data_IF_018826820659
#
_entry.id   IF_018826820659
#
_cell.length_a   1.000
_cell.length_b   1.000
_cell.length_c   1.000
_cell.angle_alpha   90.00
_cell.angle_beta   90.00
_cell.angle_gamma   90.00
#
_symmetry.space_group_name_H-M   'P 1'
#
loop_
_entity.id
_entity.type
_entity.pdbx_description
1 polymer ?
#
# COMPACT_ATOMS: atom_id res chain seq x y z
N UNK A 1 -0.93 -23.83 6.38
CA UNK A 1 -2.04 -23.28 6.34
C UNK A 1 -2.33 -21.95 5.89
N UNK A 2 -3.33 -21.40 5.20
CA UNK A 2 -3.38 -20.40 4.80
C UNK A 2 -3.45 -19.02 5.41
N UNK A 3 -2.72 -17.94 5.12
CA UNK A 3 -2.70 -16.72 5.73
C UNK A 3 -3.48 -16.16 4.89
N UNK A 4 -4.95 -15.67 5.46
CA UNK A 4 -5.58 -14.72 4.85
C UNK A 4 -5.66 -12.83 5.31
N UNK A 5 -6.06 -11.88 4.61
CA UNK A 5 -6.08 -10.83 4.94
C UNK A 5 -6.74 -9.99 3.88
N UNK A 6 -7.52 -9.32 4.66
CA UNK A 6 -8.15 -8.61 3.70
C UNK A 6 -8.16 -7.30 3.76
N UNK A 7 -8.17 -6.13 3.16
CA UNK A 7 -8.09 -4.63 3.44
C UNK A 7 -9.01 -3.94 2.46
N UNK A 8 -9.50 -2.46 3.33
CA UNK A 8 -10.83 -1.97 2.10
C UNK A 8 -9.74 -0.48 3.01
N UNK A 9 -10.29 0.68 2.00
CA UNK A 9 -10.15 2.20 2.36
C UNK A 9 -10.90 2.41 1.80
N UNK A 10 -11.83 3.68 2.47
CA UNK A 10 -13.09 4.41 1.91
C UNK A 10 -12.47 5.58 1.93
N UNK A 11 -12.40 6.29 0.82
CA UNK A 11 -12.11 7.83 0.54
C UNK A 11 -12.87 8.79 -0.15
N UNK A 12 -12.39 10.08 -0.14
CA UNK A 12 -13.26 10.99 -0.89
C UNK A 12 -11.73 11.88 -1.88
N UNK A 13 -12.46 12.04 -2.88
CA UNK A 13 -11.65 13.46 -3.46
C UNK A 13 -11.77 14.60 -3.23
N UNK A 14 -10.89 15.51 -2.85
CA UNK A 14 -10.99 16.58 -2.18
C UNK A 14 -9.79 17.56 -2.78
N UNK A 15 -10.03 18.62 -3.64
CA UNK A 15 -9.36 19.63 -4.08
C UNK A 15 -8.30 18.53 -5.11
N UNK A 16 -8.99 17.48 -5.88
CA UNK A 16 -7.88 16.61 -6.43
C UNK A 16 -7.34 15.66 -6.14
N UNK A 17 -7.04 15.61 -4.55
CA UNK A 17 -6.36 14.45 -3.77
C UNK A 17 -7.23 13.71 -3.33
N UNK A 18 -6.56 12.18 -2.67
CA UNK A 18 -7.16 11.29 -2.01
C UNK A 18 -7.45 11.57 -0.58
N UNK A 19 -8.24 11.23 0.04
CA UNK A 19 -8.36 12.00 1.56
C UNK A 19 -8.98 10.46 2.25
N UNK A 20 -8.34 9.45 2.59
CA UNK A 20 -8.97 8.70 3.40
C UNK A 20 -9.92 8.71 4.66
N UNK A 21 -11.05 8.25 4.57
CA UNK A 21 -12.44 8.46 5.65
C UNK A 21 -12.07 7.19 6.22
N UNK A 22 -11.59 5.89 5.88
CA UNK A 22 -11.76 4.94 7.01
C UNK A 22 -10.56 3.70 6.36
N UNK A 23 -10.08 3.56 7.51
CA UNK A 23 -9.23 2.31 6.34
C UNK A 23 -9.40 0.79 7.59
N UNK A 24 -9.77 -0.33 6.97
CA UNK A 24 -10.07 -1.26 7.59
C UNK A 24 -8.54 -2.44 7.02
N UNK A 25 -8.48 -2.81 7.90
CA UNK A 25 -7.91 -4.69 7.59
C UNK A 25 -7.96 -5.46 8.71
N UNK A 26 -8.28 -6.91 7.79
CA UNK A 26 -8.49 -7.92 9.31
C UNK A 26 -7.66 -9.39 8.58
N UNK A 27 -6.74 -10.01 9.28
CA UNK A 27 -6.57 -11.35 8.87
C UNK A 27 -6.84 -12.08 9.92
N UNK A 28 -6.59 -13.41 9.14
CA UNK A 28 -6.43 -14.72 10.02
C UNK A 28 -5.26 -15.32 9.69
N UNK A 29 -4.70 -16.03 10.61
CA UNK A 29 -3.70 -17.24 10.44
C UNK A 29 -4.29 -18.45 11.11
N UNK A 30 -3.33 -19.91 11.74
CA UNK A 30 -3.83 -20.87 12.14
C UNK A 30 -4.10 -20.40 13.63
N UNK A 31 -3.26 -19.38 14.26
CA UNK A 31 -3.61 -18.91 15.34
C UNK A 31 -3.53 -17.23 15.97
N UNK A 32 -4.10 -17.33 15.36
CA UNK A 32 -4.33 -15.34 15.10
C UNK A 32 -5.20 -14.93 14.10
N UNK A 33 -6.13 -14.55 15.02
CA UNK A 33 -6.83 -13.33 14.10
C UNK A 33 -7.06 -11.89 15.13
N UNK A 34 -6.86 -10.93 13.64
CA UNK A 34 -6.54 -9.53 13.99
C UNK A 34 -7.53 -8.51 12.69
N UNK A 35 -7.73 -7.92 13.56
CA UNK A 35 -8.54 -6.66 13.06
C UNK A 35 -7.55 -4.97 13.04
N UNK A 36 -7.77 -4.34 12.48
CA UNK A 36 -7.33 -2.93 12.75
C UNK A 36 -8.19 -1.65 11.96
N UNK A 37 -8.85 -0.65 12.53
CA UNK A 37 -9.30 0.27 11.87
C UNK A 37 -8.71 1.31 11.92
N UNK A 38 -8.82 2.35 11.69
CA UNK A 38 -8.25 3.86 11.38
C UNK A 38 -9.38 4.33 11.10
N UNK A 39 -9.94 5.66 11.80
CA UNK A 39 -10.97 6.71 11.37
C UNK A 39 -10.63 7.89 11.27
N UNK A 40 -10.69 8.50 10.45
CA UNK A 40 -10.71 10.05 10.34
C UNK A 40 -11.71 10.68 10.09
N UNK A 41 -11.76 12.31 10.88
CA UNK A 41 -12.22 13.40 10.69
C UNK A 41 -12.87 13.75 8.80
N UNK A 42 -13.50 14.64 8.71
CA UNK A 42 -13.74 15.41 7.62
C UNK A 42 -12.65 16.18 6.71
N UNK A 43 -11.55 16.51 7.81
CA UNK A 43 -10.77 17.48 7.48
C UNK A 43 -9.45 16.01 6.68
N UNK A 44 -9.61 15.35 7.64
CA UNK A 44 -8.43 14.07 7.27
C UNK A 44 -7.56 13.79 8.22
N UNK A 45 -7.93 13.74 9.31
CA UNK A 45 -7.21 14.18 10.65
C UNK A 45 -7.52 12.55 11.03
N UNK A 46 -6.82 11.93 11.69
CA UNK A 46 -7.07 10.34 11.96
C UNK A 46 -7.53 10.70 13.71
N UNK A 47 -8.71 10.03 14.18
CA UNK A 47 -9.33 10.21 15.27
C UNK A 47 -9.07 9.32 16.25
N UNK A 48 -8.90 8.10 15.52
CA UNK A 48 -8.67 7.00 16.87
C UNK A 48 -8.14 5.66 15.84
N UNK A 49 -7.83 4.82 16.58
CA UNK A 49 -7.75 3.54 16.02
C UNK A 49 -8.46 2.06 16.83
N UNK A 50 -8.76 1.59 16.16
CA UNK A 50 -9.83 0.63 17.20
C UNK A 50 -8.56 -1.12 16.45
N UNK A 51 -8.21 -1.82 17.47
CA UNK A 51 -7.20 -2.83 16.69
C UNK A 51 -8.06 -4.04 18.03
N UNK A 52 -7.97 -5.50 17.17
CA UNK A 52 -8.16 -6.35 17.60
C UNK A 52 -7.16 -7.45 17.71
N UNK A 53 -7.19 -8.59 18.77
CA UNK A 53 -6.66 -9.62 18.26
C UNK A 53 -7.12 -10.77 19.30
N UNK A 54 -7.54 -11.62 18.54
CA UNK A 54 -8.33 -12.97 19.23
C UNK A 54 -9.06 -12.84 20.08
N UNK A 55 -10.19 -11.48 19.77
CA UNK A 55 -11.66 -10.85 20.40
C UNK A 55 -11.23 -9.80 21.40
N UNK A 56 -10.18 -9.89 22.24
CA UNK A 56 -9.52 -9.05 22.83
C UNK A 56 -9.58 -7.52 21.97
N UNK A 57 -10.33 -6.63 22.02
CA UNK A 57 -10.18 -5.11 21.08
C UNK A 57 -9.54 -4.14 22.15
N UNK A 58 -8.99 -3.45 21.26
CA UNK A 58 -8.97 -2.15 22.25
C UNK A 58 -8.86 -0.81 21.27
N UNK A 59 -9.70 0.23 21.80
CA UNK A 59 -9.76 1.45 21.03
C UNK A 59 -8.59 2.54 21.67
N UNK A 60 -8.13 3.33 21.06
CA UNK A 60 -6.70 4.47 21.11
C UNK A 60 -7.21 5.28 20.40
N UNK A 61 -7.46 6.55 21.41
CA UNK A 61 -7.78 7.97 20.47
C UNK A 61 -6.24 8.54 20.17
N UNK A 62 -5.94 9.25 18.98
CA UNK A 62 -5.15 9.67 18.39
C UNK A 62 -4.64 10.94 18.86
N UNK A 63 -3.71 11.50 18.89
CA UNK A 63 -3.41 12.74 19.49
C UNK A 63 -3.00 13.28 18.35
N UNK A 64 -4.09 14.44 18.37
CA UNK A 64 -4.47 15.46 17.20
C UNK A 64 -3.87 16.28 17.31
N UNK A 65 -2.22 16.45 16.67
CA UNK A 65 -0.94 17.42 16.18
C UNK A 65 -0.80 17.36 14.96
N UNK A 66 -0.29 18.58 14.55
CA UNK A 66 0.08 19.06 12.87
C UNK A 66 0.86 17.71 12.49
N UNK A 67 1.92 17.15 13.16
CA UNK A 67 2.15 15.98 12.34
C UNK A 67 1.79 15.10 11.79
N UNK A 68 0.17 14.69 12.32
CA UNK A 68 -0.89 13.24 12.23
C UNK A 68 -1.49 14.19 10.92
N UNK A 69 -1.68 15.59 10.60
CA UNK A 69 -2.28 15.65 9.62
C UNK A 69 -1.67 15.63 7.99
N UNK A 70 -2.45 15.91 7.28
CA UNK A 70 -2.52 14.98 5.58
C UNK A 70 -1.60 14.03 5.39
N UNK A 71 -1.73 12.88 6.68
CA UNK A 71 -1.39 11.72 6.53
C UNK A 71 -2.62 11.01 5.97
N UNK A 72 -2.15 9.32 5.08
CA UNK A 72 -2.89 8.53 4.73
C UNK A 72 -2.71 7.45 5.30
N UNK A 73 -3.02 6.47 4.89
CA UNK A 73 -3.13 4.60 4.97
C UNK A 73 -2.63 4.27 3.57
N UNK A 74 -2.05 3.43 4.12
CA UNK A 74 -1.11 2.46 3.04
C UNK A 74 -2.00 2.19 2.05
N UNK A 75 -3.20 1.45 1.81
CA UNK A 75 -3.70 1.54 1.01
C UNK A 75 -3.99 2.55 -0.21
N UNK A 76 -4.12 3.94 0.06
CA UNK A 76 -4.54 5.40 -0.60
C UNK A 76 -3.53 5.49 -1.16
N UNK A 77 -1.89 5.12 -0.66
CA UNK A 77 -0.91 5.34 -1.39
C UNK A 77 -0.68 4.75 -2.63
N UNK A 78 -0.91 3.69 -2.92
CA UNK A 78 -1.26 3.12 -4.14
C UNK A 78 -1.88 3.40 -4.79
N UNK A 79 -3.61 4.09 -4.45
CA UNK A 79 -4.28 4.68 -5.39
C UNK A 79 -4.29 5.99 -5.83
N UNK A 80 -3.37 6.51 -5.19
CA UNK A 80 -2.71 7.58 -5.30
C UNK A 80 -1.97 7.47 -6.37
N UNK A 81 -0.62 6.52 -6.29
CA UNK A 81 0.11 6.33 -7.26
C UNK A 81 -0.29 6.19 -8.85
N UNK A 82 -1.40 5.19 -8.41
CA UNK A 82 -2.10 4.84 -9.70
C UNK A 82 -2.64 6.50 -10.34
N UNK A 83 -3.22 7.09 -9.95
CA UNK A 83 -4.51 7.89 -10.06
C UNK A 83 -2.77 9.45 -10.50
N UNK A 84 -1.67 9.17 -9.94
CA UNK A 84 -0.49 9.91 -10.60
C UNK A 84 -0.08 9.64 -11.88
N UNK A 85 0.67 8.00 -11.62
CA UNK A 85 0.58 7.41 -12.82
C UNK A 85 -0.09 8.08 -14.20
N UNK A 86 -1.58 7.77 -14.11
CA UNK A 86 -2.22 8.03 -15.17
C UNK A 86 -2.56 9.09 -16.07
N UNK A 87 -1.69 10.33 -15.56
CA UNK A 87 -1.56 11.75 -15.66
C UNK A 87 -0.03 11.65 -16.06
N UNK A 88 0.97 11.42 -15.10
CA UNK A 88 2.65 11.53 -15.86
C UNK A 88 3.20 10.32 -16.30
N UNK A 89 2.83 9.18 -16.74
CA UNK A 89 3.12 7.93 -16.62
C UNK A 89 4.54 7.81 -16.01
N UNK A 90 4.71 7.72 -15.38
CA UNK A 90 6.13 7.67 -13.83
C UNK A 90 5.74 7.38 -12.40
N UNK A 91 6.39 6.56 -11.95
CA UNK A 91 6.08 5.98 -10.27
C UNK A 91 6.46 7.51 -9.53
N UNK A 92 7.72 8.27 -10.06
CA UNK A 92 7.84 9.25 -8.84
C UNK A 92 6.97 10.02 -7.92
N UNK A 93 7.07 9.47 -6.41
CA UNK A 93 6.49 10.61 -5.20
C UNK A 93 6.56 10.00 -4.34
N UNK A 94 6.07 10.79 -3.14
CA UNK A 94 6.44 10.48 -1.79
C UNK A 94 5.13 11.02 -1.40
N UNK A 95 4.97 10.06 -0.09
CA UNK A 95 3.67 10.38 0.36
C UNK A 95 3.90 9.90 2.31
N UNK A 96 3.09 10.69 2.77
CA UNK A 96 2.74 10.45 3.90
C UNK A 96 2.11 9.35 5.09
N UNK A 97 2.22 8.74 5.50
CA UNK A 97 1.69 7.44 5.96
C UNK A 97 1.40 7.24 7.27
N UNK A 98 0.37 7.28 7.89
CA UNK A 98 0.09 6.96 9.77
C UNK A 98 -0.53 5.42 9.77
N UNK A 99 0.14 4.67 10.03
CA UNK A 99 -0.47 3.71 10.67
C UNK A 99 -1.60 3.47 11.47
N UNK A 100 -1.45 4.37 12.47
CA UNK A 100 -2.80 4.35 13.99
C UNK A 100 -1.67 4.12 14.88
N UNK A 101 -0.07 4.06 14.80
CA UNK A 101 0.51 4.28 15.65
C UNK A 101 2.60 4.89 15.17
N UNK A 102 2.55 4.72 13.76
CA UNK A 102 3.48 5.94 13.44
C UNK A 102 3.62 6.41 12.18
N UNK A 103 4.21 7.21 11.78
CA UNK A 103 3.98 7.71 10.71
C UNK A 103 5.89 7.19 10.19
N UNK A 104 5.48 7.48 8.56
CA UNK A 104 6.49 7.13 8.34
C UNK A 104 6.06 7.50 6.13
N UNK A 105 7.60 7.66 5.44
CA UNK A 105 6.94 8.04 4.27
C UNK A 105 7.28 7.42 3.25
N UNK A 106 5.90 6.45 2.48
CA UNK A 106 6.12 5.89 1.78
C UNK A 106 7.12 6.82 0.47
N UNK A 107 7.96 6.25 -0.55
CA UNK A 107 8.71 7.21 -1.52
C UNK A 107 8.89 5.87 -2.44
N UNK A 108 7.84 6.48 -3.81
CA UNK A 108 8.16 5.28 -4.76
C UNK A 108 9.74 5.98 -5.34
N UNK A 109 9.88 5.36 -6.73
CA UNK A 109 10.67 5.55 -7.82
C UNK A 109 10.83 5.28 -8.76
N UNK A 110 10.52 5.60 -10.27
CA UNK A 110 10.45 4.90 -11.69
C UNK A 110 12.05 4.50 -12.03
N UNK A 111 12.14 3.09 -11.94
CA UNK A 111 13.36 2.59 -12.38
C UNK A 111 13.01 1.94 -14.10
N UNK A 112 12.40 3.00 -14.75
CA UNK A 112 11.99 2.61 -15.97
C UNK A 112 11.11 1.54 -16.44
N UNK A 113 11.27 1.50 -18.19
CA UNK A 113 10.33 0.82 -18.64
C UNK A 113 11.53 -0.76 -18.49
N UNK A 114 10.45 -1.32 -18.71
CA UNK A 114 10.86 -3.21 -18.67
C UNK A 114 9.18 -4.13 -19.64
N UNK A 115 9.71 -5.13 -19.52
CA UNK A 115 9.20 -6.13 -20.65
C UNK A 115 8.20 -6.91 -19.58
N UNK A 116 7.08 -7.36 -19.57
CA UNK A 116 7.32 -8.55 -18.56
C UNK A 116 6.29 -9.56 -19.58
N UNK A 117 6.44 -11.31 -19.40
CA UNK A 117 6.54 -11.72 -19.96
C UNK A 117 5.46 -12.95 -18.79
N UNK A 118 4.32 -12.89 -19.68
CA UNK A 118 2.80 -13.82 -19.12
C UNK A 118 3.88 -15.71 -19.05
N UNK A 119 3.10 -16.37 -17.88
CA UNK A 119 3.82 -17.27 -17.65
C UNK A 119 2.15 -18.05 -16.72
N UNK A 120 2.86 -18.73 -16.31
CA UNK A 120 1.78 -19.93 -15.39
C UNK A 120 1.33 -19.58 -13.88
N UNK A 121 1.49 -18.23 -13.63
CA UNK A 121 1.27 -17.61 -12.25
C UNK A 121 0.23 -16.49 -13.43
N UNK A 122 0.73 -15.80 -14.19
CA UNK A 122 0.02 -14.36 -14.55
C UNK A 122 -0.02 -14.66 -16.03
N UNK A 123 -1.32 -14.49 -16.55
CA UNK A 123 -1.97 -14.12 -17.59
C UNK A 123 -1.26 -12.71 -18.18
N UNK A 124 -0.72 -11.62 -17.71
CA UNK A 124 -0.48 -10.15 -18.34
C UNK A 124 1.36 -10.49 -18.82
N UNK A 125 1.01 -9.42 -19.55
CA UNK A 125 2.70 -9.43 -20.14
C UNK A 125 2.33 -8.47 -21.38
N UNK A 126 3.79 -7.72 -21.31
CA UNK A 126 3.83 -6.71 -22.37
C UNK A 126 4.26 -5.54 -21.71
N UNK A 127 4.32 -4.42 -22.38
CA UNK A 127 5.74 -3.22 -22.19
C UNK A 127 4.98 -2.80 -20.70
N UNK A 128 6.00 -2.40 -19.55
CA UNK A 128 5.88 -2.51 -18.15
C UNK A 128 6.28 -0.81 -17.77
N UNK A 129 6.11 -0.63 -16.81
CA UNK A 129 6.90 -0.01 -16.10
C UNK A 129 7.40 0.11 -14.77
N UNK A 130 8.33 -0.34 -14.64
CA UNK A 130 8.98 -0.93 -13.19
C UNK A 130 9.13 0.25 -12.33
N UNK A 131 8.38 0.14 -11.00
CA UNK A 131 8.78 0.94 -9.91
C UNK A 131 9.41 0.22 -8.89
N UNK A 132 9.96 1.07 -7.69
CA UNK A 132 10.26 0.87 -6.65
C UNK A 132 9.84 1.43 -5.72
N UNK A 133 9.79 0.93 -4.51
CA UNK A 133 9.05 1.32 -2.86
C UNK A 133 9.61 0.87 -1.75
N UNK A 134 9.69 2.12 -1.12
CA UNK A 134 10.85 1.74 -0.01
C UNK A 134 10.22 3.27 1.00
N UNK A 135 10.37 2.71 2.64
CA UNK A 135 9.50 3.61 3.74
C UNK A 135 10.73 3.75 4.25
N UNK A 136 10.60 5.44 4.58
CA UNK A 136 11.75 5.97 5.18
C UNK A 136 11.05 6.24 6.34
N UNK A 137 11.62 5.68 8.04
CA UNK A 137 11.05 5.72 8.90
C UNK A 137 11.59 7.04 9.45
N UNK A 138 10.62 8.39 9.41
CA UNK A 138 11.03 9.24 10.21
C UNK A 138 10.93 9.39 11.93
N UNK A 139 12.52 9.02 12.34
CA UNK A 139 12.36 7.80 13.82
C UNK A 139 12.11 7.59 14.48
N UNK A 140 10.95 6.52 14.17
CA UNK A 140 10.42 5.46 14.87
C UNK A 140 11.25 4.28 14.89
N UNK A 141 11.20 3.77 16.27
CA UNK A 141 11.70 2.22 16.29
C UNK A 141 10.62 1.96 16.75
N UNK A 142 10.71 0.64 15.85
CA UNK A 142 9.77 -0.30 15.84
C UNK A 142 9.98 -1.52 14.77
N UNK A 143 10.08 -2.85 15.23
CA UNK A 143 10.11 -3.69 14.02
C UNK A 143 9.14 -4.37 13.45
N UNK A 144 7.90 -4.07 13.27
CA UNK A 144 6.37 -4.52 12.87
C UNK A 144 6.25 -5.02 11.21
N UNK A 145 7.11 -4.67 10.65
CA UNK A 145 7.12 -4.61 9.07
C UNK A 145 7.83 -6.92 9.40
N UNK A 146 7.79 -7.26 8.66
CA UNK A 146 8.26 -8.89 8.10
C UNK A 146 9.54 -8.40 8.03
N UNK A 147 9.80 -7.53 7.34
CA UNK A 147 11.46 -7.16 6.93
C UNK A 147 11.55 -5.86 6.66
N UNK A 148 12.71 -5.39 6.68
CA UNK A 148 13.05 -3.61 6.79
C UNK A 148 12.80 -3.24 5.22
N UNK A 149 12.30 -2.31 4.90
CA UNK A 149 12.39 -1.59 3.63
C UNK A 149 12.69 -0.31 3.85
N UNK A 150 13.92 -0.26 2.95
CA UNK A 150 14.75 0.80 2.71
C UNK A 150 15.41 0.92 1.60
N UNK A 151 16.05 2.07 1.36
CA UNK A 151 16.27 2.42 -0.13
C UNK A 151 17.55 1.78 -1.07
N UNK A 152 18.22 0.53 -0.01
CA UNK A 152 18.88 -0.06 -0.92
C UNK A 152 18.39 -1.41 -0.40
N UNK A 153 16.57 -1.43 -0.15
CA UNK A 153 16.19 -2.93 0.01
C UNK A 153 14.30 -2.75 -0.47
N UNK A 154 14.40 -2.10 -1.51
CA UNK A 154 13.02 -1.68 -1.96
C UNK A 154 12.09 -3.06 -2.44
N UNK A 155 10.98 -2.75 -2.41
CA UNK A 155 10.06 -3.64 -3.19
C UNK A 155 9.91 -3.27 -5.01
N UNK A 156 10.32 -3.88 -5.53
CA UNK A 156 9.70 -3.32 -6.82
C UNK A 156 8.13 -3.98 -7.41
N UNK A 157 7.89 -3.33 -8.03
CA UNK A 157 6.79 -3.46 -8.51
C UNK A 157 6.63 -3.33 -10.23
N UNK A 158 5.90 -3.91 -11.04
CA UNK A 158 5.59 -3.57 -12.58
C UNK A 158 4.34 -2.87 -12.65
N UNK A 159 4.17 -1.91 -13.23
CA UNK A 159 2.79 -1.64 -13.69
C UNK A 159 2.26 -1.55 -14.94
N UNK A 160 1.38 -2.14 -15.80
CA UNK A 160 0.98 -2.61 -16.93
C UNK A 160 -0.27 -1.76 -17.02
N UNK A 161 -0.82 -1.21 -18.05
CA UNK A 161 -1.79 -0.62 -18.79
C UNK A 161 -2.94 -2.21 -19.00
N UNK A 162 -4.54 -1.60 -18.34
CA UNK A 162 -5.40 -2.55 -19.01
C UNK A 162 -5.45 -1.63 -20.83
N UNK A 163 -6.12 -2.94 -21.34
CA UNK A 163 -6.17 -2.95 -22.98
C UNK A 163 -7.21 -2.06 -22.84
N UNK A 164 -7.91 -2.05 -22.20
CA UNK A 164 -9.60 -1.49 -23.02
C UNK A 164 -9.80 -0.21 -22.45
N UNK A 165 -9.13 -0.13 -20.91
CA UNK A 165 -9.48 1.52 -19.80
C UNK A 165 -8.40 2.64 -20.15
N UNK A 166 -7.14 1.53 -20.46
CA UNK A 166 -5.86 2.42 -20.35
C UNK A 166 -5.75 2.88 -18.67
N UNK A 167 -6.03 2.04 -18.17
CA UNK A 167 -5.77 2.32 -16.28
C UNK A 167 -4.80 1.41 -15.96
N UNK A 168 -3.85 1.56 -15.12
CA UNK A 168 -2.88 1.30 -14.57
C UNK A 168 -3.14 0.37 -13.35
N UNK A 169 -2.28 -0.87 -13.39
CA UNK A 169 -2.37 -2.31 -12.65
C UNK A 169 -1.22 -2.35 -12.08
N UNK A 170 -0.61 -2.92 -11.02
CA UNK A 170 0.11 -4.00 -10.76
C UNK A 170 0.32 -5.46 -11.15
N UNK A 171 0.81 -5.67 -11.83
CA UNK A 171 0.94 -6.85 -12.72
C UNK A 171 1.78 -7.68 -11.96
N UNK A 172 2.86 -7.23 -11.17
CA UNK A 172 3.86 -8.49 -10.24
C UNK A 172 4.90 -7.29 -9.31
N UNK A 173 5.04 -8.29 -8.16
CA UNK A 173 5.61 -7.30 -7.03
C UNK A 173 6.59 -8.30 -7.10
N UNK A 174 7.84 -8.00 -6.80
CA UNK A 174 9.11 -8.51 -6.13
C UNK A 174 9.79 -7.86 -5.27
N UNK A 175 10.06 -9.21 -3.80
CA UNK A 175 10.87 -8.44 -2.93
C UNK A 175 12.64 -9.70 -2.92
N UNK A 176 13.54 -8.98 -2.92
CA UNK A 176 14.67 -9.45 -3.26
C UNK A 176 15.21 -10.46 -2.12
N UNK A 177 15.00 -9.83 -0.92
CA UNK A 177 15.14 -9.95 0.43
C UNK A 177 14.67 -10.96 1.58
N UNK A 178 13.42 -11.74 1.67
CA UNK A 178 13.29 -12.24 2.95
C UNK A 178 14.13 -13.18 3.26
N UNK A 179 13.14 -13.61 4.48
CA UNK A 179 13.88 -14.57 5.34
C UNK A 179 13.78 -15.91 4.71
N UNK A 180 12.97 -15.96 3.31
CA UNK A 180 12.94 -17.24 2.62
C UNK A 180 13.55 -16.97 0.99
N UNK A 181 14.34 -15.77 0.72
CA UNK A 181 14.72 -15.73 -0.48
C UNK A 181 13.98 -14.17 -0.82
N UNK A 182 13.92 -14.24 -2.71
CA UNK A 182 13.37 -13.36 -3.34
C UNK A 182 11.65 -14.33 -3.27
N UNK A 183 10.72 -13.44 -3.14
CA UNK A 183 9.05 -13.83 -2.96
C UNK A 183 8.76 -13.12 -4.45
N UNK A 184 7.92 -13.62 -5.32
CA UNK A 184 7.53 -13.30 -6.52
C UNK A 184 5.56 -13.08 -5.94
N UNK A 185 4.96 -11.79 -6.61
CA UNK A 185 3.34 -12.00 -6.35
C UNK A 185 3.56 -11.50 -7.61
N UNK A 186 1.88 -12.26 -8.26
CA UNK A 186 1.50 -11.94 -9.65
C UNK A 186 0.00 -11.64 -9.50
N UNK A 187 0.03 -10.74 -10.25
CA UNK A 187 -1.51 -10.76 -10.57
C UNK A 187 -2.44 -11.41 -11.63
N UNK A 188 -3.14 -12.49 -11.06
CA UNK A 188 -3.71 -13.70 -12.14
C UNK A 188 -4.74 -13.18 -12.67
N UNK A 189 -5.84 -12.24 -12.01
CA UNK A 189 -6.88 -11.43 -12.67
C UNK A 189 -7.02 -10.08 -12.14
N UNK A 190 -7.24 -9.61 -13.05
CA UNK A 190 -7.55 -7.70 -12.97
C UNK A 190 -8.78 -7.43 -12.94
N UNK A 191 -9.57 -6.83 -12.58
CA UNK A 191 -10.97 -6.37 -12.88
C UNK A 191 -11.31 -4.98 -12.90
N UNK A 192 -10.79 -4.15 -13.75
CA UNK A 192 -11.06 -2.52 -13.18
C UNK A 192 -12.83 -1.84 -13.86
N UNK A 193 -13.09 -1.24 -12.88
CA UNK A 193 -14.36 -0.14 -12.93
C UNK A 193 -14.51 1.29 -13.28
N UNK A 194 -15.15 1.55 -13.70
CA UNK A 194 -15.45 2.84 -13.82
C UNK A 194 -15.59 3.47 -12.75
#
# INVERSE_FOLDING_TARGET
YPFKANYATTGKIVNGNLETTDYHYDSQSRFNKRTKELVYDDNGMPLYRISSKNDKTKKVEIEQNADNRDTTDLQTVFAELARQYNNVKFCDSRMQVFDGKRRFDVIFRDEGKDRLVANEYSPYGGDAVKCSMYIDKLGAKGDDLLWELSSDRPIYFWLLEDSEKHKPFIARISIDDTPLGRLNVYTNKATIKD
#
